data_IF_557232551545
#
_entry.id   IF_557232551545
#
_cell.length_a   1.000
_cell.length_b   1.000
_cell.length_c   1.000
_cell.angle_alpha   90.00
_cell.angle_beta   90.00
_cell.angle_gamma   90.00
#
_symmetry.space_group_name_H-M   'P 1'
#
loop_
_entity.id
_entity.type
_entity.pdbx_description
1 polymer ?
#
# COMPACT_ATOMS: atom_id res chain seq x y z
N UNK A 1 -17.02 1.16 -23.45
CA UNK A 1 -15.90 0.88 -22.28
C UNK A 1 -16.18 1.04 -21.28
N UNK A 2 -16.13 -0.28 -19.83
CA UNK A 2 -16.38 0.25 -18.57
C UNK A 2 -15.93 1.41 -18.27
N UNK A 3 -16.69 2.35 -17.30
CA UNK A 3 -16.05 3.36 -16.44
C UNK A 3 -15.22 2.97 -15.02
N UNK A 4 -14.60 2.92 -14.82
CA UNK A 4 -14.22 2.68 -12.77
C UNK A 4 -13.86 3.43 -12.67
N UNK A 5 -14.15 3.68 -10.75
CA UNK A 5 -14.20 4.29 -9.58
C UNK A 5 -12.84 4.12 -9.36
N UNK A 6 -11.56 5.29 -8.97
CA UNK A 6 -10.71 5.07 -8.09
C UNK A 6 -10.33 5.34 -6.64
N UNK A 7 -9.86 5.03 -5.98
CA UNK A 7 -9.85 5.65 -5.05
C UNK A 7 -7.58 5.92 -4.58
N UNK A 8 -7.59 6.81 -4.43
CA UNK A 8 -6.29 6.96 -3.79
C UNK A 8 -5.69 6.53 -3.12
N UNK A 9 -5.19 5.42 -2.34
CA UNK A 9 -4.75 4.97 -0.84
C UNK A 9 -2.93 5.22 -0.76
N UNK A 10 -2.52 5.87 -2.30
CA UNK A 10 -1.11 6.35 -1.76
C UNK A 10 -0.85 7.73 -0.79
N UNK A 11 0.05 8.34 -0.30
CA UNK A 11 0.47 9.13 0.86
C UNK A 11 0.49 10.71 -0.11
N UNK A 12 0.22 10.77 -1.43
CA UNK A 12 0.51 11.83 -2.72
C UNK A 12 -0.36 11.97 -3.38
N UNK A 13 -0.55 13.20 -4.34
CA UNK A 13 -1.63 13.29 -5.06
C UNK A 13 -0.95 12.20 -6.25
N UNK A 14 -1.51 11.91 -6.93
CA UNK A 14 -1.33 11.38 -8.21
C UNK A 14 -1.42 11.93 -9.69
N UNK A 15 -0.80 12.65 -10.25
CA UNK A 15 -0.79 13.73 -11.45
C UNK A 15 -0.59 12.89 -12.99
N UNK A 16 -1.69 12.58 -13.54
CA UNK A 16 -2.07 12.23 -14.80
C UNK A 16 -1.52 12.88 -15.95
N UNK A 17 -0.24 12.58 -16.86
CA UNK A 17 -0.28 12.97 -18.02
C UNK A 17 -0.40 12.48 -18.90
N UNK A 18 -1.57 13.55 -19.74
CA UNK A 18 -1.91 12.43 -21.00
C UNK A 18 -1.94 13.69 -22.41
N UNK A 19 -1.11 12.96 -23.27
CA UNK A 19 -0.60 13.30 -24.78
C UNK A 19 -1.58 14.35 -24.64
N UNK A 20 -1.22 15.56 -24.84
CA UNK A 20 -2.05 16.56 -26.08
C UNK A 20 -3.30 16.72 -25.31
N UNK A 21 -3.21 16.48 -23.77
CA UNK A 21 -4.18 16.79 -22.92
C UNK A 21 -3.66 17.45 -21.34
N UNK A 22 -4.60 17.90 -21.11
CA UNK A 22 -4.30 18.85 -19.86
C UNK A 22 -3.97 17.82 -18.59
N UNK A 23 -3.40 18.04 -17.96
CA UNK A 23 -2.75 17.26 -16.48
C UNK A 23 -4.00 17.59 -15.33
N UNK A 24 -4.33 16.30 -15.62
CA UNK A 24 -5.71 15.68 -14.03
C UNK A 24 -4.87 15.03 -13.30
N UNK A 25 -5.53 15.45 -11.68
CA UNK A 25 -4.48 14.85 -10.66
C UNK A 25 -5.56 14.44 -10.26
N UNK A 26 -5.43 13.25 -9.19
CA UNK A 26 -6.17 12.26 -8.53
C UNK A 26 -5.65 12.93 -6.93
N UNK A 27 -6.71 13.17 -5.86
CA UNK A 27 -6.06 13.59 -4.66
C UNK A 27 -5.98 12.76 -4.39
N UNK A 28 -4.82 12.73 -3.05
CA UNK A 28 -4.40 12.02 -2.20
C UNK A 28 -5.62 12.11 -1.04
N UNK A 29 -6.37 10.89 -0.93
CA UNK A 29 -7.26 10.98 0.45
C UNK A 29 -7.09 11.33 1.93
N UNK A 30 -8.00 10.73 2.81
CA UNK A 30 -7.92 10.90 3.92
C UNK A 30 -7.08 9.98 4.92
N UNK A 31 -7.09 8.78 4.23
CA UNK A 31 -5.95 7.38 4.61
C UNK A 31 -5.40 7.20 3.39
N UNK A 32 -3.85 6.18 4.03
CA UNK A 32 -2.81 5.92 3.13
C UNK A 32 -2.72 3.85 3.46
N UNK A 33 -2.28 3.12 2.29
CA UNK A 33 -2.10 2.22 2.68
C UNK A 33 -0.96 1.83 2.99
N UNK A 34 -0.16 1.14 3.90
CA UNK A 34 0.90 1.46 4.39
C UNK A 34 0.92 -0.16 4.60
N UNK A 35 2.08 -1.25 4.20
CA UNK A 35 2.58 -2.12 4.81
C UNK A 35 3.57 -2.20 6.21
N UNK A 36 3.17 -2.23 7.27
CA UNK A 36 3.72 -2.43 8.20
C UNK A 36 4.51 -3.83 9.28
N UNK A 37 5.56 -4.01 9.91
CA UNK A 37 5.89 -5.52 10.34
C UNK A 37 4.71 -5.67 11.64
N UNK A 38 4.84 -6.68 11.57
CA UNK A 38 3.72 -7.14 12.41
C UNK A 38 4.17 -7.30 14.55
N UNK A 39 5.41 -8.06 14.20
CA UNK A 39 6.00 -8.55 15.55
C UNK A 39 7.36 -8.51 16.24
N UNK A 40 7.38 -7.14 16.47
CA UNK A 40 8.96 -7.32 17.76
C UNK A 40 8.58 -8.01 18.92
N UNK A 41 9.70 -8.95 19.22
CA UNK A 41 9.44 -9.31 20.31
C UNK A 41 10.88 -10.03 21.23
N UNK A 42 10.72 -9.34 22.09
CA UNK A 42 12.44 -9.83 23.02
C UNK A 42 12.44 -11.14 23.53
N UNK A 43 13.37 -11.83 23.37
CA UNK A 43 13.73 -12.98 23.74
C UNK A 43 15.19 -13.41 24.46
N UNK A 44 14.78 -14.19 25.68
CA UNK A 44 16.27 -14.48 26.36
C UNK A 44 16.80 -15.93 25.54
N UNK A 45 17.72 -16.33 25.13
CA UNK A 45 18.33 -16.67 24.66
C UNK A 45 19.40 -17.32 25.54
N UNK A 46 20.21 -18.84 25.48
CA UNK A 46 21.11 -19.34 25.89
C UNK A 46 21.87 -19.69 25.38
N UNK A 47 22.84 -20.02 25.11
CA UNK A 47 23.97 -20.71 23.98
C UNK A 47 24.49 -21.91 24.92
N UNK A 48 25.26 -22.79 24.45
CA UNK A 48 25.58 -24.08 25.18
C UNK A 48 26.46 -24.14 26.49
N UNK A 49 27.23 -22.89 26.62
CA UNK A 49 27.63 -22.30 27.35
C UNK A 49 26.95 -22.01 28.84
N UNK A 50 26.06 -21.85 28.77
CA UNK A 50 24.63 -21.30 30.06
C UNK A 50 24.66 -19.66 29.64
N UNK A 51 25.57 -19.22 28.82
CA UNK A 51 25.26 -17.74 29.17
C UNK A 51 24.62 -16.93 28.29
N UNK A 52 23.54 -16.56 29.10
CA UNK A 52 22.12 -15.49 28.81
C UNK A 52 22.30 -14.39 28.16
N UNK A 53 21.57 -14.51 27.05
CA UNK A 53 21.90 -13.36 25.41
C UNK A 53 20.08 -12.93 25.09
N UNK A 54 20.10 -11.56 25.51
CA UNK A 54 18.55 -10.85 24.95
C UNK A 54 18.80 -10.81 23.31
N UNK A 55 18.26 -10.82 23.11
CA UNK A 55 17.75 -10.20 21.45
C UNK A 55 16.35 -10.23 21.26
N UNK A 56 16.14 -9.02 20.20
CA UNK A 56 15.03 -8.81 19.53
C UNK A 56 14.78 -9.27 18.24
N UNK A 57 14.01 -10.15 18.25
CA UNK A 57 13.57 -11.22 17.43
C UNK A 57 12.53 -10.73 16.32
N UNK A 58 12.49 -10.34 15.27
CA UNK A 58 11.60 -9.85 14.52
C UNK A 58 10.99 -10.88 13.25
N UNK A 59 9.65 -11.13 13.27
CA UNK A 59 9.16 -12.36 12.62
C UNK A 59 8.67 -11.72 11.57
N UNK A 60 9.31 -12.01 10.44
CA UNK A 60 8.85 -11.70 8.75
C UNK A 60 7.38 -11.87 8.47
N UNK A 61 6.51 -10.95 9.48
CA UNK A 61 5.05 -11.09 9.10
C UNK A 61 5.05 -9.63 8.75
N UNK A 62 4.44 -9.29 7.94
CA UNK A 62 4.05 -8.16 7.50
C UNK A 62 2.30 -8.26 7.32
N UNK A 63 2.20 -6.67 7.26
CA UNK A 63 0.74 -6.72 7.47
C UNK A 63 0.54 -5.16 6.76
N UNK A 64 -0.79 -5.01 6.02
CA UNK A 64 -1.29 -4.02 5.33
C UNK A 64 -2.02 -3.29 6.04
N UNK A 65 -1.82 -2.01 6.66
CA UNK A 65 -2.85 -1.05 7.22
C UNK A 65 -3.33 0.25 6.88
N UNK A 66 -4.50 0.49 6.87
CA UNK A 66 -4.66 1.87 6.55
C UNK A 66 -4.50 2.72 7.81
N UNK A 67 -3.38 4.11 7.17
CA UNK A 67 -3.56 5.25 8.40
C UNK A 67 -3.92 6.44 7.96
N UNK A 68 -4.55 7.03 8.79
CA UNK A 68 -4.54 8.46 8.43
C UNK A 68 -3.22 9.66 8.04
N UNK A 69 -3.34 9.84 7.18
CA UNK A 69 -2.87 11.15 6.36
C UNK A 69 -2.38 12.52 6.90
N UNK A 70 -3.21 12.53 8.47
CA UNK A 70 -3.25 13.49 9.06
C UNK A 70 -3.35 13.21 10.51
N UNK A 71 -1.86 13.26 11.40
CA UNK A 71 -1.50 13.56 12.41
C UNK A 71 -2.91 12.78 13.30
N UNK A 72 -3.79 12.28 13.10
CA UNK A 72 -4.80 11.91 13.85
C UNK A 72 -4.92 10.18 12.88
N UNK A 73 -4.10 9.54 13.63
CA UNK A 73 -3.93 8.54 13.86
C UNK A 73 -4.85 7.53 14.29
N UNK A 74 -6.12 7.36 14.09
CA UNK A 74 -6.23 6.16 14.28
C UNK A 74 -5.99 5.38 13.36
N UNK A 75 -5.93 4.25 13.52
CA UNK A 75 -6.07 3.12 12.62
C UNK A 75 -7.03 2.41 12.51
N UNK A 76 -7.19 1.82 11.53
CA UNK A 76 -7.14 0.90 12.16
C UNK A 76 -8.07 -0.33 11.83
N UNK A 77 -7.86 -0.33 10.20
CA UNK A 77 -8.54 -1.52 9.30
C UNK A 77 -7.23 -1.76 9.15
N UNK A 78 -6.84 -2.87 9.48
CA UNK A 78 -5.61 -3.68 8.90
C UNK A 78 -5.82 -4.25 7.68
N UNK A 79 -6.25 -4.22 7.05
CA UNK A 79 -6.42 -4.29 5.22
C UNK A 79 -6.60 -3.43 4.55
N UNK A 80 -6.90 -3.82 3.45
CA UNK A 80 -7.68 -3.03 2.22
C UNK A 80 -8.92 -3.27 2.35
N UNK A 81 -9.41 -1.64 1.98
CA UNK A 81 -11.21 -2.07 2.03
C UNK A 81 -11.24 -3.24 0.83
N UNK A 82 -12.15 -4.03 0.92
CA UNK A 82 -13.17 -5.12 0.38
C UNK A 82 -13.03 -4.95 -1.25
N UNK A 83 -12.89 -5.25 -1.91
CA UNK A 83 -13.17 -5.33 -3.36
C UNK A 83 -14.75 -5.41 -3.29
N UNK A 84 -14.51 -4.41 -4.83
CA UNK A 84 -15.62 -3.63 -5.01
C UNK A 84 -15.97 -4.15 -6.65
N UNK A 85 -16.75 -4.19 -7.08
CA UNK A 85 -16.98 -4.51 -8.66
C UNK A 85 -17.02 -2.94 -9.17
N UNK A 86 -16.05 -2.82 -10.40
CA UNK A 86 -15.61 -1.09 -10.75
C UNK A 86 -15.11 -0.46 -10.12
N UNK A 87 -14.08 -0.97 -9.27
CA UNK A 87 -13.66 0.01 -8.09
C UNK A 87 -12.23 -0.20 -8.28
N UNK A 88 -11.11 0.47 -8.42
CA UNK A 88 -9.73 0.26 -8.40
C UNK A 88 -9.32 0.85 -7.33
N UNK A 89 -7.88 0.38 -6.53
CA UNK A 89 -7.33 1.18 -5.31
C UNK A 89 -6.00 1.21 -5.68
N UNK A 90 -5.84 2.60 -6.12
CA UNK A 90 -4.57 3.21 -6.09
C UNK A 90 -3.32 2.81 -5.24
N UNK A 91 -2.26 2.21 -5.03
CA UNK A 91 -1.63 1.84 -3.72
C UNK A 91 0.23 1.71 -4.75
N UNK A 92 0.71 2.41 -3.47
CA UNK A 92 2.31 1.88 -3.97
C UNK A 92 2.48 0.72 -4.42
N UNK A 93 3.62 0.61 -4.66
CA UNK A 93 4.27 -0.90 -5.18
C UNK A 93 4.59 -2.20 -4.35
N UNK A 94 5.14 -1.83 -3.14
CA UNK A 94 5.15 -2.75 -1.72
C UNK A 94 4.00 -3.03 -1.57
N UNK A 95 2.56 -2.06 -1.21
CA UNK A 95 1.45 -2.64 -1.13
C UNK A 95 1.01 -3.71 -1.95
N UNK A 96 0.84 -3.37 -3.06
CA UNK A 96 0.41 -4.11 -4.22
C UNK A 96 1.01 -6.01 -4.18
N UNK A 97 2.06 -5.73 -3.81
CA UNK A 97 2.86 -7.05 -4.14
C UNK A 97 2.96 -7.86 -2.68
N UNK A 98 2.37 -6.93 -1.52
CA UNK A 98 2.05 -7.72 -0.39
C UNK A 98 0.29 -8.00 -0.50
N UNK A 99 -0.22 -8.07 -1.93
CA UNK A 99 -1.55 -8.36 -1.82
C UNK A 99 -1.85 -8.55 -3.54
N UNK A 100 -0.97 -9.54 -3.67
CA UNK A 100 -0.96 -10.05 -5.23
C UNK A 100 -2.14 -10.48 -5.58
N UNK A 101 -2.84 -10.90 -4.39
CA UNK A 101 -3.98 -11.57 -4.99
C UNK A 101 -5.20 -10.89 -5.34
N UNK A 102 -4.88 -9.86 -4.93
CA UNK A 102 -5.99 -8.76 -5.20
C UNK A 102 -5.60 -8.49 -6.72
N UNK A 103 -7.20 -8.04 -7.46
CA UNK A 103 -7.46 -7.83 -8.54
C UNK A 103 -7.67 -6.14 -8.65
N UNK A 104 -7.82 -5.92 -7.89
CA UNK A 104 -8.63 -4.52 -8.04
C UNK A 104 -7.10 -2.97 -7.66
N UNK A 105 -5.94 -3.73 -7.80
CA UNK A 105 -4.72 -2.81 -7.47
C UNK A 105 -4.29 -2.14 -8.44
N UNK A 106 -3.92 -0.94 -8.88
CA UNK A 106 -3.22 -0.43 -9.49
C UNK A 106 -2.07 0.83 -9.11
N UNK A 107 -1.11 0.87 -9.94
CA UNK A 107 0.37 1.17 -9.42
C UNK A 107 0.53 1.95 -10.44
N UNK A 108 0.79 3.64 -9.88
CA UNK A 108 1.21 4.62 -10.87
C UNK A 108 2.66 4.17 -11.53
N UNK A 109 3.47 4.53 -12.66
CA UNK A 109 4.60 4.67 -13.11
C UNK A 109 5.36 6.10 -12.59
N UNK A 110 4.56 6.68 -12.44
CA UNK A 110 5.48 8.20 -11.56
C UNK A 110 5.34 7.82 -10.30
N UNK A 111 6.93 8.29 -9.86
CA UNK A 111 6.70 8.76 -8.75
C UNK A 111 6.40 10.18 -7.94
N UNK A 112 6.83 10.07 -6.99
CA UNK A 112 5.92 11.09 -6.29
C UNK A 112 6.55 12.65 -6.56
N UNK A 113 5.61 13.55 -7.13
CA UNK A 113 6.13 14.70 -7.97
C UNK A 113 5.88 14.64 -9.11
N UNK A 114 6.55 13.30 -9.78
CA UNK A 114 6.33 13.25 -11.39
C UNK A 114 4.75 12.85 -12.08
N UNK A 115 4.91 12.97 -13.24
CA UNK A 115 3.45 12.68 -13.73
C UNK A 115 3.36 11.09 -14.12
N UNK A 116 2.16 10.65 -13.92
CA UNK A 116 1.87 9.12 -14.51
C UNK A 116 1.30 9.55 -15.84
N UNK A 117 1.38 8.39 -16.49
CA UNK A 117 1.30 8.09 -17.94
C UNK A 117 0.86 6.89 -18.23
N UNK A 118 0.94 5.99 -17.08
CA UNK A 118 0.09 4.50 -17.31
C UNK A 118 0.50 3.87 -15.64
N UNK A 119 -0.63 3.40 -15.60
CA UNK A 119 -0.66 2.48 -13.97
C UNK A 119 -0.10 0.84 -14.60
N UNK A 120 0.17 -0.19 -13.46
CA UNK A 120 1.09 -0.62 -13.74
C UNK A 120 -0.39 -1.77 -12.64
N UNK A 121 -0.49 -3.50 -13.28
CA UNK A 121 -0.74 -4.03 -12.14
C UNK A 121 -0.23 -5.31 -11.71
N UNK A 122 -0.81 -6.17 -10.80
CA UNK A 122 0.16 -6.78 -9.86
C UNK A 122 -0.61 -8.26 -10.71
N UNK A 123 -2.12 -8.34 -9.96
CA UNK A 123 -2.92 -9.30 -9.96
C UNK A 123 -3.62 -9.07 -11.77
N UNK A 124 -4.59 -10.30 -12.19
CA UNK A 124 -5.41 -10.12 -13.37
C UNK A 124 -6.19 -8.99 -12.86
N UNK A 125 -7.08 -8.20 -13.80
CA UNK A 125 -7.64 -6.89 -13.96
C UNK A 125 -8.93 -7.52 -14.85
N UNK A 126 -10.30 -8.03 -14.41
CA UNK A 126 -11.32 -8.78 -14.90
C UNK A 126 -11.98 -7.45 -15.59
N UNK A 127 -12.49 -7.12 -15.83
CA UNK A 127 -13.51 -6.29 -16.14
C UNK A 127 -15.02 -6.86 -16.25
#
# INVERSE_FOLDING_TARGET
MEIKHVTNLTSHDIIINRPGLELIMIPKGKVQARVTNKNKMICHIKDDEGRKISAIFQQDKYQTVLVGLKNNISPHQFSLPLQKKGHWLIVSRIVAYHNSDRTDLIIPNGSEGKPTTHFFTVGDIHE
#
